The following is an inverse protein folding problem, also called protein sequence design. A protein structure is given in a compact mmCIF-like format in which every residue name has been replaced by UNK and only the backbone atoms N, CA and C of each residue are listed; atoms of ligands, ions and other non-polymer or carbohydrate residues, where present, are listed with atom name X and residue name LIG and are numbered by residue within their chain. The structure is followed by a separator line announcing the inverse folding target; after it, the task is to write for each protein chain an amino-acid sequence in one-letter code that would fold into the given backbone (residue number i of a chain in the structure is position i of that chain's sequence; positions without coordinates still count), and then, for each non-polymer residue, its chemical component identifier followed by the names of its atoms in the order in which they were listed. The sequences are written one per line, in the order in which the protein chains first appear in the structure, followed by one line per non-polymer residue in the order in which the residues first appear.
data_IF_121575979276
#
_entry.id   IF_121575979276
#
_cell.length_a   1.000
_cell.length_b   1.000
_cell.length_c   1.000
_cell.angle_alpha   90.00
_cell.angle_beta   90.00
_cell.angle_gamma   90.00
#
_symmetry.space_group_name_H-M   'P 1'
#
loop_
_entity.id
_entity.type
_entity.pdbx_description
1 polymer ?
#
# COMPACT_ATOMS: atom_id res chain seq x y z
N UNK A 1 -8.20 5.29 -12.33
CA UNK A 1 -9.65 5.50 -11.58
C UNK A 1 -8.68 5.17 -10.42
N UNK A 2 -8.98 4.30 -10.05
CA UNK A 2 -8.66 3.61 -8.73
C UNK A 2 -7.11 3.90 -7.75
N UNK A 3 -5.93 4.40 -9.23
CA UNK A 3 -4.95 4.90 -8.35
C UNK A 3 -5.27 6.67 -7.69
N UNK A 4 -5.94 7.75 -8.43
CA UNK A 4 -6.50 8.05 -8.41
C UNK A 4 -6.80 8.32 -6.90
N UNK A 5 -7.62 7.49 -6.67
CA UNK A 5 -8.24 7.32 -5.41
C UNK A 5 -6.99 7.29 -4.42
N UNK A 6 -6.45 6.75 -4.47
CA UNK A 6 -5.03 6.23 -3.76
C UNK A 6 -4.36 7.05 -3.17
N UNK A 7 -4.21 8.59 -4.63
CA UNK A 7 -3.49 9.53 -4.50
C UNK A 7 -4.66 10.60 -3.31
N UNK A 8 -5.53 10.31 -3.68
CA UNK A 8 -6.67 11.51 -2.35
C UNK A 8 -6.47 11.34 -1.53
N UNK A 9 -6.32 9.85 -1.02
CA UNK A 9 -6.37 9.29 0.42
C UNK A 9 -4.93 9.49 0.90
N UNK A 10 -4.00 10.22 0.07
CA UNK A 10 -2.68 10.16 0.74
C UNK A 10 -2.24 11.13 1.12
N UNK A 11 -3.51 12.13 0.16
CA UNK A 11 -3.09 13.48 0.30
C UNK A 11 -3.88 14.40 1.98
N UNK A 12 -4.53 13.65 2.07
CA UNK A 12 -5.56 13.55 3.74
C UNK A 12 -4.13 14.15 4.92
N UNK A 13 -3.17 13.41 4.63
CA UNK A 13 -1.83 13.08 5.46
C UNK A 13 -1.35 14.60 5.55
N UNK A 14 -0.72 14.63 6.88
CA UNK A 14 0.37 15.74 6.78
C UNK A 14 1.65 15.53 5.60
N UNK A 15 2.05 16.65 5.38
CA UNK A 15 3.34 16.84 4.44
C UNK A 15 4.50 15.75 4.63
N UNK A 16 4.90 15.46 5.75
CA UNK A 16 5.66 14.86 6.35
C UNK A 16 5.33 13.37 6.02
N UNK A 17 4.04 12.74 6.75
CA UNK A 17 3.61 11.74 6.41
C UNK A 17 3.23 10.89 5.15
N UNK A 18 2.62 12.07 4.68
CA UNK A 18 2.30 11.65 2.97
C UNK A 18 3.02 11.59 2.33
N UNK A 19 4.88 12.22 2.38
CA UNK A 19 5.96 11.92 1.60
C UNK A 19 6.26 10.61 1.82
N UNK A 20 6.26 10.10 3.59
CA UNK A 20 6.57 8.50 3.90
C UNK A 20 5.98 7.86 3.05
N UNK A 21 4.69 7.86 3.15
CA UNK A 21 3.97 7.17 2.36
C UNK A 21 3.80 6.72 0.59
N UNK A 22 4.20 7.76 0.49
CA UNK A 22 4.77 7.77 -1.16
C UNK A 22 5.51 7.20 -1.70
N UNK A 23 6.44 6.73 -0.36
CA UNK A 23 7.93 6.84 -0.93
C UNK A 23 7.92 5.32 -0.85
N UNK A 24 6.96 5.07 0.59
CA UNK A 24 6.59 3.15 0.55
C UNK A 24 5.98 2.83 -0.99
N UNK A 25 4.54 3.60 -1.22
CA UNK A 25 3.73 3.17 -2.32
C UNK A 25 4.87 2.69 -3.11
N UNK A 26 5.99 3.80 -3.78
CA UNK A 26 7.13 3.42 -4.97
C UNK A 26 8.16 2.21 -4.52
N UNK A 27 8.16 1.97 -3.29
CA UNK A 27 8.79 0.72 -2.74
C UNK A 27 8.20 -0.35 -3.51
N UNK A 28 6.98 -0.45 -3.26
CA UNK A 28 5.90 -1.87 -3.58
C UNK A 28 5.68 -1.81 -4.86
N UNK A 29 5.41 -0.36 -5.28
CA UNK A 29 5.11 -0.55 -6.99
C UNK A 29 6.36 -1.16 -7.79
N UNK A 30 7.58 -1.15 -7.24
CA UNK A 30 8.70 -1.59 -7.66
C UNK A 30 8.96 -2.89 -7.60
N UNK A 31 8.54 -3.76 -6.45
CA UNK A 31 8.02 -5.14 -6.08
C UNK A 31 7.34 -5.67 -6.56
N UNK A 32 6.28 -4.94 -7.13
CA UNK A 32 5.20 -5.58 -7.79
C UNK A 32 4.48 -4.34 -8.79
N UNK A 33 5.50 -4.87 -10.24
CA UNK A 33 5.17 -4.06 -11.32
C UNK A 33 3.87 -4.15 -12.03
N UNK A 34 3.23 -5.52 -11.63
CA UNK A 34 1.72 -5.73 -12.38
C UNK A 34 0.67 -5.77 -11.50
N UNK A 35 1.05 -4.78 -9.90
CA UNK A 35 -0.14 -4.68 -9.06
C UNK A 35 -0.78 -3.64 -9.72
N UNK A 36 -1.63 -3.50 -9.60
CA UNK A 36 -2.99 -2.21 -9.53
C UNK A 36 -3.42 -1.83 -8.41
N UNK A 37 -3.55 -0.19 -8.14
CA UNK A 37 -3.55 0.18 -6.63
C UNK A 37 -5.14 0.54 -6.56
N UNK A 38 -5.42 0.32 -5.53
CA UNK A 38 -7.26 0.50 -5.30
C UNK A 38 -7.37 0.68 -3.78
N UNK A 39 -8.64 1.22 -3.25
CA UNK A 39 -8.88 1.33 -2.04
C UNK A 39 -9.52 0.16 -1.01
N UNK A 40 -9.19 -0.42 -1.02
CA UNK A 40 -10.10 -1.67 0.21
C UNK A 40 -10.00 -1.05 1.25
N UNK A 41 -11.24 -1.61 1.91
CA UNK A 41 -11.54 -1.17 3.84
C UNK A 41 -10.90 -0.28 4.34
N UNK A 42 -11.31 1.01 2.79
CA UNK A 42 -10.55 2.21 3.14
C UNK A 42 -9.18 2.78 2.98
N UNK A 43 -8.40 1.47 2.88
CA UNK A 43 -7.04 1.32 2.87
C UNK A 43 -6.44 1.21 1.53
N UNK A 44 -5.34 2.17 0.89
CA UNK A 44 -4.44 1.65 0.28
C UNK A 44 -3.86 0.25 -0.18
N UNK A 45 -4.61 -0.39 -1.15
CA UNK A 45 -3.71 -1.82 -1.51
C UNK A 45 -3.66 -1.90 -2.76
N UNK A 46 -2.30 -3.05 -2.89
CA UNK A 46 -2.27 -3.39 -4.49
C UNK A 46 -2.67 -4.62 -4.41
N UNK A 47 -2.95 -4.83 -5.54
CA UNK A 47 -3.87 -5.78 -5.95
C UNK A 47 -3.10 -7.03 -7.65
N UNK A 48 -3.27 -7.91 -7.35
CA UNK A 48 -2.47 -9.17 -8.54
C UNK A 48 -3.51 -9.72 -8.72
N UNK A 49 -4.13 -9.62 -10.35
CA UNK A 49 -5.00 -10.69 -10.83
C UNK A 49 -6.35 -10.13 -9.76
N UNK A 50 -7.01 -9.41 -9.22
CA UNK A 50 -7.75 -9.37 -8.44
C UNK A 50 -7.97 -9.99 -7.27
N UNK A 51 -6.35 -10.14 -6.36
CA UNK A 51 -6.49 -10.49 -5.46
C UNK A 51 -5.44 -9.96 -4.39
N UNK A 52 -5.70 -9.25 -4.00
CA UNK A 52 -5.45 -8.51 -2.63
C UNK A 52 -4.27 -8.74 -1.84
N UNK A 53 -2.91 -8.05 -2.31
CA UNK A 53 -1.60 -8.86 -1.90
C UNK A 53 -0.89 -8.26 -0.46
N UNK A 54 -1.31 -6.91 -0.52
CA UNK A 54 -0.42 -5.98 -0.01
C UNK A 54 -1.15 -4.71 0.46
N UNK A 55 -1.91 -4.23 1.65
CA UNK A 55 -2.29 -2.87 2.04
C UNK A 55 -1.31 -1.93 2.99
N UNK A 56 -1.25 -0.54 2.82
CA UNK A 56 -0.50 -0.12 3.18
C UNK A 56 -1.25 1.13 3.80
N UNK A 57 -1.32 2.32 5.37
CA UNK A 57 -1.74 3.27 5.55
C UNK A 57 -1.21 3.89 6.59
N UNK A 58 -1.40 5.26 6.88
CA UNK A 58 -0.99 6.14 8.22
C UNK A 58 -1.47 5.97 8.85
N UNK A 59 -0.96 6.20 10.09
CA UNK A 59 -1.59 6.21 11.16
C UNK A 59 -1.53 7.50 11.94
N UNK A 60 -1.99 7.71 13.25
CA UNK A 60 -1.34 9.48 13.81
C UNK A 60 0.35 9.15 14.02
N UNK A 61 0.63 8.19 14.41
CA UNK A 61 2.08 8.43 14.91
C UNK A 61 2.51 6.76 14.20
N UNK A 62 2.09 6.64 13.34
CA UNK A 62 3.67 5.42 12.49
C UNK A 62 2.28 4.87 11.09
N UNK A 63 3.15 4.50 10.58
CA UNK A 63 2.81 3.54 9.01
C UNK A 63 3.17 2.61 9.07
N UNK A 64 1.92 1.86 8.75
CA UNK A 64 1.74 0.25 8.35
C UNK A 64 1.73 0.15 7.55
N UNK A 65 2.09 -1.87 7.03
CA UNK A 65 2.23 -2.49 6.35
C UNK A 65 1.04 -3.51 6.40
N UNK A 66 0.39 -3.87 5.60
CA UNK A 66 -0.95 -5.11 5.87
C UNK A 66 -0.69 -6.20 4.83
N UNK A 67 0.02 -6.92 5.21
CA UNK A 67 0.49 -8.41 4.45
C UNK A 67 -1.32 -9.19 4.34
N UNK A 68 -2.17 -9.24 3.14
CA UNK A 68 -2.45 -10.54 3.47
C UNK A 68 -2.73 -11.66 3.47
N UNK A 69 -3.30 -12.52 3.74
CA UNK A 69 -3.33 -14.08 4.06
C UNK A 69 -2.44 -14.65 2.40
N UNK A 70 -3.07 -14.53 1.08
CA UNK A 70 -2.46 -14.78 0.26
C UNK A 70 -1.17 -14.78 0.52
N UNK A 71 -0.68 -13.41 0.89
CA UNK A 71 0.15 -13.12 0.41
C UNK A 71 1.98 -13.30 1.60
N UNK A 72 1.24 -13.54 2.00
CA UNK A 72 2.18 -13.47 4.09
C UNK A 72 3.39 -14.24 3.96
N UNK A 73 3.37 -15.49 2.66
CA UNK A 73 4.56 -16.13 2.70
C UNK A 73 5.84 -15.60 2.34
N UNK A 74 5.12 -14.66 1.03
CA UNK A 74 6.24 -14.26 0.16
C UNK A 74 6.95 -13.03 0.70
N UNK A 75 6.07 -12.19 1.72
CA UNK A 75 6.22 -11.07 2.35
C UNK A 75 7.37 -11.29 3.37
N UNK A 76 6.86 -12.36 3.83
CA UNK A 76 8.10 -12.23 5.14
C UNK A 76 9.05 -13.33 4.74
N UNK A 77 9.29 -13.71 4.19
CA UNK A 77 10.48 -14.42 3.09
C UNK A 77 11.52 -13.60 2.70
N UNK A 78 11.05 -12.30 1.92
CA UNK A 78 11.20 -11.21 1.34
C UNK A 78 12.15 -10.09 2.56
N UNK A 79 10.81 -9.94 3.64
CA UNK A 79 10.61 -8.98 4.47
C UNK A 79 11.85 -9.38 6.21
N UNK A 80 11.76 -10.23 6.26
CA UNK A 80 12.33 -10.28 8.01
C UNK A 80 13.34 -11.36 7.83
#
# INVERSE_FOLDING_TARGET
MSKALVDKHLKSFEFGQRQILNNLREMIAQELPTATEVIKYGIPTFMIEGVAVLGFDGYKKHNSLFPYSGSTNLLLTKEL
#
